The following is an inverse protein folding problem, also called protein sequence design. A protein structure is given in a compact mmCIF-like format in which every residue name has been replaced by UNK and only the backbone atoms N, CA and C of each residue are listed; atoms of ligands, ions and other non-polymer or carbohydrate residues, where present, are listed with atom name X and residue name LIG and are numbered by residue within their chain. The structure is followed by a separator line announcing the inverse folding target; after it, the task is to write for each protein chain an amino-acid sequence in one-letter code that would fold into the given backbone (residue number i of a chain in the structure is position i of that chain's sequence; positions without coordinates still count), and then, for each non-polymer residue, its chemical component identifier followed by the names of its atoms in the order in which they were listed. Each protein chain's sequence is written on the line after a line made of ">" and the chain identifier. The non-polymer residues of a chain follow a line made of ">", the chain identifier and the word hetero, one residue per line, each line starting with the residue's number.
data_IF_979136111198
#
_entry.id   IF_979136111198
#
_cell.length_a   1.000
_cell.length_b   1.000
_cell.length_c   1.000
_cell.angle_alpha   90.00
_cell.angle_beta   90.00
_cell.angle_gamma   90.00
#
_symmetry.space_group_name_H-M   'P 1'
#
loop_
_entity.id
_entity.type
_entity.pdbx_description
1 polymer ?
#
# COMPACT_ATOMS: atom_id res chain seq x y z
N UNK A 1 22.39 1.77 12.60
CA UNK A 1 21.75 3.07 13.51
C UNK A 1 21.17 3.12 14.77
N UNK A 2 19.52 2.36 14.43
CA UNK A 2 19.20 2.15 15.69
C UNK A 2 19.94 1.09 16.50
N UNK A 3 20.55 -0.32 16.09
CA UNK A 3 21.17 -1.43 16.53
C UNK A 3 22.65 -0.49 17.52
N UNK A 4 22.98 0.98 17.50
CA UNK A 4 23.99 1.11 17.90
C UNK A 4 23.36 2.37 18.84
N UNK A 5 21.93 2.80 18.55
CA UNK A 5 21.37 3.14 19.83
C UNK A 5 21.39 2.15 20.73
N UNK A 6 20.53 1.00 20.19
CA UNK A 6 20.17 -0.01 21.29
C UNK A 6 20.46 -0.64 21.95
N UNK A 7 22.37 -0.88 21.24
CA UNK A 7 23.60 -1.55 22.19
C UNK A 7 23.99 -0.42 23.26
N UNK A 8 23.74 0.93 23.12
CA UNK A 8 24.17 1.84 23.92
C UNK A 8 23.11 2.55 25.07
N UNK A 9 21.74 2.55 24.66
CA UNK A 9 20.70 2.85 25.36
C UNK A 9 19.60 2.03 25.76
N UNK A 10 19.58 1.00 24.96
CA UNK A 10 18.19 0.17 25.52
C UNK A 10 18.73 -0.40 26.61
N UNK A 11 19.90 -0.72 26.99
CA UNK A 11 20.00 -1.36 28.36
C UNK A 11 19.37 -3.22 28.31
N UNK A 12 18.85 -3.73 27.06
CA UNK A 12 18.85 -5.22 27.13
C UNK A 12 17.35 -5.05 27.18
N UNK A 13 16.02 -3.91 26.56
CA UNK A 13 14.72 -4.30 26.47
C UNK A 13 14.42 -4.68 25.44
N UNK A 14 13.62 -4.80 25.11
CA UNK A 14 13.07 -5.86 23.72
C UNK A 14 11.04 -5.17 23.66
N UNK A 15 10.48 -5.36 22.79
CA UNK A 15 9.22 -4.94 22.32
C UNK A 15 8.33 -5.47 23.36
N UNK A 16 8.38 -7.17 24.00
CA UNK A 16 8.08 -7.59 24.57
C UNK A 16 7.53 -7.05 26.09
N UNK A 17 9.42 -6.86 26.75
CA UNK A 17 9.41 -5.78 27.72
C UNK A 17 8.46 -4.88 28.06
N UNK A 18 8.58 -4.43 26.79
CA UNK A 18 7.87 -2.27 27.01
C UNK A 18 6.70 -2.38 26.65
N UNK A 19 6.07 -3.86 26.03
CA UNK A 19 4.43 -3.62 25.57
C UNK A 19 4.56 -2.50 23.82
N UNK A 20 5.28 -2.48 23.82
CA UNK A 20 6.20 -1.27 22.35
C UNK A 20 5.39 -2.07 20.92
N UNK A 21 5.31 -2.26 19.94
CA UNK A 21 5.14 -2.76 19.30
C UNK A 21 6.43 -2.98 18.24
N UNK A 22 7.03 -3.87 17.49
CA UNK A 22 8.60 -4.24 17.15
C UNK A 22 8.77 -3.28 17.07
N UNK A 23 8.26 -2.62 15.11
CA UNK A 23 8.60 -1.63 14.42
C UNK A 23 8.74 -0.42 14.89
N UNK A 24 7.96 0.22 15.83
CA UNK A 24 8.39 0.82 16.25
C UNK A 24 9.20 1.41 17.38
N UNK A 25 9.22 -0.23 17.97
CA UNK A 25 9.93 0.01 19.14
C UNK A 25 11.27 0.34 18.57
N UNK A 26 12.02 -0.41 17.29
CA UNK A 26 12.77 -0.05 16.23
C UNK A 26 13.45 1.18 15.72
N UNK A 27 12.09 1.71 15.65
CA UNK A 27 11.96 2.72 15.21
C UNK A 27 11.99 4.40 16.33
N UNK A 28 12.02 3.65 17.31
CA UNK A 28 12.08 4.98 18.51
C UNK A 28 13.65 4.94 18.97
N UNK A 29 14.72 3.95 18.61
CA UNK A 29 16.06 4.25 19.08
C UNK A 29 16.66 4.51 17.71
N UNK A 30 16.03 4.95 16.73
CA UNK A 30 16.06 5.57 15.26
C UNK A 30 15.85 7.06 15.58
N UNK A 31 15.24 7.44 16.24
CA UNK A 31 14.80 8.86 16.26
C UNK A 31 15.25 9.26 17.99
N UNK A 32 15.64 8.54 18.50
CA UNK A 32 16.76 8.31 19.49
C UNK A 32 18.94 8.54 19.37
N UNK A 33 18.87 7.63 18.13
CA UNK A 33 20.25 8.10 17.54
C UNK A 33 20.43 9.61 17.00
N UNK A 34 19.20 9.72 15.91
CA UNK A 34 19.11 11.01 15.57
C UNK A 34 19.37 12.64 16.41
N UNK A 35 18.82 12.13 17.44
CA UNK A 35 18.44 13.43 18.83
C UNK A 35 19.82 13.23 19.40
N UNK A 36 20.55 11.91 19.92
CA UNK A 36 21.50 12.12 20.51
C UNK A 36 22.76 12.57 19.56
N UNK A 37 22.39 12.11 18.49
CA UNK A 37 23.80 12.99 17.16
C UNK A 37 23.57 14.24 17.23
N UNK A 38 22.67 14.67 17.46
CA UNK A 38 22.37 16.65 17.47
C UNK A 38 22.94 17.12 18.40
N UNK A 39 22.99 16.56 19.55
CA UNK A 39 23.86 16.94 21.24
C UNK A 39 25.27 16.98 20.62
N UNK A 40 25.89 15.84 19.86
CA UNK A 40 27.09 15.33 20.52
C UNK A 40 27.58 16.50 18.98
N UNK A 41 26.83 16.86 17.63
CA UNK A 41 26.74 17.86 16.68
C UNK A 41 27.13 19.26 17.34
N UNK A 42 26.00 19.64 18.01
CA UNK A 42 26.14 20.78 18.80
C UNK A 42 27.42 21.04 19.26
N UNK A 43 27.66 20.02 20.18
CA UNK A 43 28.83 20.21 21.00
C UNK A 43 29.96 20.23 20.21
N UNK A 44 30.53 19.77 19.44
CA UNK A 44 31.28 19.54 18.16
C UNK A 44 31.29 21.00 17.71
N UNK A 45 30.33 21.48 17.34
CA UNK A 45 29.84 22.85 17.03
C UNK A 45 30.57 23.84 18.02
N UNK A 46 30.19 23.89 18.99
CA UNK A 46 30.76 24.71 20.45
C UNK A 46 32.06 24.96 20.64
N UNK A 47 32.88 23.32 20.17
CA UNK A 47 34.25 23.46 19.84
C UNK A 47 34.86 23.83 18.90
N UNK A 48 34.10 24.28 18.00
CA UNK A 48 34.93 25.02 16.81
C UNK A 48 34.69 24.09 15.44
N UNK A 49 33.93 22.97 14.99
CA UNK A 49 33.94 22.63 13.95
C UNK A 49 32.98 22.70 13.32
N UNK A 50 33.01 22.56 12.16
CA UNK A 50 31.61 22.76 11.39
C UNK A 50 30.65 21.63 11.33
N UNK A 51 29.72 22.28 10.92
CA UNK A 51 28.49 21.27 11.17
C UNK A 51 28.63 19.46 10.66
N UNK A 52 29.31 20.00 9.33
CA UNK A 52 29.73 18.47 8.70
C UNK A 52 30.79 17.72 9.19
N UNK A 53 31.88 18.85 9.76
CA UNK A 53 32.54 18.11 10.70
C UNK A 53 32.72 17.33 12.27
N UNK A 54 31.67 17.79 12.52
CA UNK A 54 31.49 17.67 14.12
C UNK A 54 30.26 16.69 13.83
N UNK A 55 29.35 15.87 12.39
CA UNK A 55 28.62 15.08 12.55
C UNK A 55 29.23 13.83 12.18
N UNK A 56 30.34 14.04 11.42
CA UNK A 56 31.66 12.65 11.15
C UNK A 56 32.46 12.31 12.28
N UNK A 57 32.66 13.75 12.95
CA UNK A 57 33.35 12.88 13.93
C UNK A 57 32.85 12.76 15.07
N UNK A 58 31.67 12.98 15.19
CA UNK A 58 30.23 12.62 16.61
C UNK A 58 30.72 10.83 16.54
N UNK A 59 30.53 10.48 17.77
CA UNK A 59 31.20 9.26 18.30
C UNK A 59 30.00 8.30 17.64
N UNK A 60 28.56 8.81 18.12
CA UNK A 60 27.55 8.05 17.60
C UNK A 60 27.83 8.25 15.77
N UNK A 61 28.16 8.68 15.20
CA UNK A 61 28.05 8.14 13.38
C UNK A 61 29.39 7.83 13.34
N UNK A 62 30.72 7.62 14.24
CA UNK A 62 31.80 6.70 14.31
C UNK A 62 31.13 5.33 14.64
N UNK A 63 30.77 5.14 15.37
CA UNK A 63 29.83 3.59 15.91
C UNK A 63 29.22 2.90 14.85
N UNK A 64 28.32 4.09 13.92
CA UNK A 64 27.15 3.60 12.97
C UNK A 64 27.93 2.96 11.90
N UNK A 65 29.00 3.89 11.24
CA UNK A 65 30.00 3.51 10.31
C UNK A 65 30.84 1.89 10.70
N UNK A 66 31.17 1.74 12.12
CA UNK A 66 32.30 0.51 12.24
C UNK A 66 30.84 -0.55 12.42
N UNK A 67 29.78 -0.21 12.72
CA UNK A 67 28.94 -1.35 12.52
C UNK A 67 28.61 -1.68 11.67
N UNK A 68 28.35 -0.59 10.46
CA UNK A 68 28.22 -1.23 8.97
C UNK A 68 29.71 -1.74 8.01
N UNK A 69 30.87 -1.77 8.35
CA UNK A 69 31.94 -2.65 8.46
C UNK A 69 32.24 -3.93 9.24
N UNK A 70 31.00 -3.80 10.35
CA UNK A 70 31.62 -4.71 10.87
C UNK A 70 30.21 -6.44 10.42
N UNK A 71 28.81 -5.47 9.78
CA UNK A 71 28.35 -6.29 9.57
C UNK A 71 28.40 -6.51 7.94
N UNK A 72 28.95 -5.82 7.31
CA UNK A 72 29.59 -6.32 5.65
C UNK A 72 30.67 -7.50 5.98
N UNK A 73 31.50 -7.09 6.81
CA UNK A 73 32.20 -8.61 7.29
C UNK A 73 32.10 -9.58 8.13
N UNK A 74 30.47 -9.90 8.36
CA UNK A 74 29.80 -11.02 8.23
C UNK A 74 30.20 -10.89 9.93
N UNK A 75 30.63 -9.82 11.08
CA UNK A 75 31.19 -10.29 12.06
C UNK A 75 29.77 -11.12 13.23
N UNK A 76 29.94 -12.21 13.84
CA UNK A 76 29.06 -12.76 14.28
C UNK A 76 28.17 -11.89 15.27
N UNK A 77 28.03 -11.47 15.86
CA UNK A 77 27.28 -10.54 17.08
C UNK A 77 26.77 -9.67 16.57
N UNK A 78 27.64 -9.03 15.53
CA UNK A 78 26.59 -7.70 14.79
C UNK A 78 25.81 -8.62 13.82
N UNK A 79 25.65 -9.78 13.29
CA UNK A 79 24.71 -10.25 12.41
C UNK A 79 23.69 -10.96 13.18
N UNK A 80 24.01 -11.31 13.95
CA UNK A 80 22.85 -11.56 14.71
C UNK A 80 21.69 -10.87 15.60
N UNK A 81 22.81 -9.82 16.48
CA UNK A 81 21.56 -8.49 16.85
C UNK A 81 20.78 -7.90 15.01
N UNK A 82 21.64 -7.98 14.15
CA UNK A 82 20.75 -7.35 13.01
C UNK A 82 19.68 -8.24 12.59
N UNK A 83 19.43 -9.38 12.80
CA UNK A 83 18.52 -10.38 12.74
C UNK A 83 17.92 -10.39 13.50
N UNK A 84 18.11 -10.16 14.97
CA UNK A 84 17.43 -9.71 15.84
C UNK A 84 16.07 -8.53 16.05
N UNK A 85 16.89 -7.59 15.91
CA UNK A 85 16.21 -6.64 15.35
C UNK A 85 14.97 -6.58 14.23
N UNK A 86 15.72 -7.14 13.00
CA UNK A 86 14.97 -7.22 12.19
C UNK A 86 13.85 -7.85 11.96
N UNK A 87 13.55 -8.99 12.63
CA UNK A 87 12.55 -9.79 13.35
C UNK A 87 11.60 -9.26 14.23
N UNK A 88 12.13 -8.57 15.20
CA UNK A 88 11.03 -7.55 15.34
C UNK A 88 10.26 -6.35 14.48
N UNK A 89 11.24 -5.76 13.67
CA UNK A 89 10.17 -5.20 12.57
C UNK A 89 9.34 -6.00 11.55
N UNK A 90 9.44 -6.77 11.68
CA UNK A 90 8.96 -7.87 10.66
C UNK A 90 7.91 -8.27 11.23
N UNK A 91 7.48 -8.74 12.29
CA UNK A 91 6.33 -9.02 13.33
C UNK A 91 5.26 -8.07 13.55
N UNK A 92 6.53 -6.39 13.58
CA UNK A 92 5.72 -5.71 13.56
C UNK A 92 4.48 -5.43 12.47
N UNK A 93 5.38 -4.87 11.63
CA UNK A 93 4.38 -5.25 10.14
C UNK A 93 3.51 -5.85 9.60
N UNK A 94 4.30 -7.28 10.21
CA UNK A 94 3.04 -7.86 10.03
C UNK A 94 1.44 -7.88 10.65
N UNK A 95 1.32 -7.44 11.44
CA UNK A 95 0.47 -6.92 12.64
C UNK A 95 -0.31 -5.67 11.65
N UNK A 96 0.39 -4.85 11.00
CA UNK A 96 -0.05 -3.84 10.10
C UNK A 96 -0.70 -4.19 9.27
N UNK A 97 -0.04 -5.35 8.12
CA UNK A 97 -0.30 -5.99 7.17
C UNK A 97 -1.58 -6.12 7.19
N UNK A 98 -1.67 -7.25 8.02
CA UNK A 98 -3.08 -8.50 8.93
C UNK A 98 -3.87 -7.10 9.02
N UNK A 99 -3.73 -6.10 9.36
CA UNK A 99 -4.96 -5.26 10.34
C UNK A 99 -5.60 -4.62 8.61
N UNK A 100 -4.56 -4.07 7.17
CA UNK A 100 -4.33 -3.61 6.46
C UNK A 100 -5.38 -4.53 5.15
N UNK A 101 -5.16 -5.69 5.30
CA UNK A 101 -5.53 -7.19 4.69
C UNK A 101 -4.91 -7.12 3.93
N UNK A 102 -3.20 -6.91 3.47
CA UNK A 102 -2.74 -7.16 2.41
C UNK A 102 -1.66 -8.20 3.47
N UNK A 103 -1.20 -9.45 2.33
CA UNK A 103 -0.69 -10.56 2.89
C UNK A 103 0.54 -10.97 1.24
N UNK A 104 1.36 -11.76 1.87
CA UNK A 104 2.95 -11.77 1.15
C UNK A 104 3.54 -13.18 0.74
N UNK A 105 3.38 -14.22 -0.45
CA UNK A 105 3.75 -15.11 -0.49
C UNK A 105 5.42 -15.51 -0.24
N UNK A 106 5.93 -14.41 -0.32
CA UNK A 106 7.32 -14.64 -0.60
C UNK A 106 7.90 -12.53 -0.07
N UNK A 107 9.19 -12.80 0.79
CA UNK A 107 9.75 -11.63 1.02
C UNK A 107 11.33 -11.59 0.52
N UNK A 108 11.41 -10.66 -0.22
CA UNK A 108 12.96 -10.64 -1.02
C UNK A 108 13.37 -9.59 -0.38
N UNK A 109 15.12 -9.98 0.27
CA UNK A 109 15.41 -8.66 0.69
C UNK A 109 17.40 -8.22 -0.42
N UNK A 110 16.76 -6.94 0.05
CA UNK A 110 17.97 -6.84 -0.93
C UNK A 110 19.55 -6.99 -0.70
N UNK A 111 20.04 -7.32 1.22
CA UNK A 111 21.10 -8.21 1.14
C UNK A 111 21.06 -9.22 0.63
N UNK A 112 20.45 -10.44 -0.12
CA UNK A 112 20.38 -11.09 -0.84
C UNK A 112 20.39 -11.19 -2.05
N UNK A 113 20.03 -10.45 -2.92
CA UNK A 113 20.20 -10.32 -4.50
C UNK A 113 21.15 -9.07 -5.25
N UNK A 114 22.35 -8.62 -4.10
CA UNK A 114 23.30 -7.97 -4.38
C UNK A 114 24.45 -8.74 -5.34
N UNK A 115 24.76 -10.17 -5.10
CA UNK A 115 25.88 -10.74 -5.41
C UNK A 115 25.44 -11.48 -6.33
N UNK A 116 24.00 -11.35 -7.09
CA UNK A 116 23.96 -12.00 -8.16
C UNK A 116 23.68 -10.70 -9.30
N UNK A 117 23.27 -9.75 -8.90
CA UNK A 117 23.56 -8.26 -9.24
C UNK A 117 25.19 -7.91 -9.53
N UNK A 118 25.85 -8.11 -8.82
CA UNK A 118 27.09 -7.79 -8.94
C UNK A 118 27.49 -8.88 -9.82
N UNK A 119 26.94 -10.07 -10.46
CA UNK A 119 27.74 -11.61 -11.40
C UNK A 119 27.40 -10.80 -12.69
N UNK A 120 26.13 -10.63 -13.00
CA UNK A 120 25.25 -9.70 -14.35
C UNK A 120 25.90 -8.51 -14.60
N UNK A 121 26.38 -7.69 -13.51
CA UNK A 121 27.30 -6.68 -13.86
C UNK A 121 28.91 -6.74 -14.75
N UNK A 122 29.16 -8.16 -14.24
CA UNK A 122 30.71 -8.62 -14.45
C UNK A 122 30.23 -9.41 -15.86
N UNK A 123 29.18 -10.04 -16.00
CA UNK A 123 28.44 -10.58 -17.73
C UNK A 123 28.24 -9.60 -18.50
N UNK A 124 27.79 -8.27 -18.34
CA UNK A 124 27.54 -7.10 -18.81
C UNK A 124 28.65 -6.44 -19.48
N UNK A 125 29.58 -6.34 -18.56
CA UNK A 125 31.20 -5.75 -18.74
C UNK A 125 31.37 -6.85 -20.87
N UNK A 126 31.26 -8.22 -19.70
CA UNK A 126 32.01 -9.10 -20.90
C UNK A 126 31.52 -9.00 -22.24
N UNK A 127 30.11 -8.54 -22.05
CA UNK A 127 28.75 -8.36 -23.43
C UNK A 127 29.16 -7.06 -24.09
N UNK A 128 30.00 -6.14 -23.56
CA UNK A 128 30.03 -4.79 -24.04
C UNK A 128 28.98 -4.19 -23.82
N UNK A 129 27.89 -3.87 -22.89
CA UNK A 129 26.85 -3.53 -22.21
C UNK A 129 27.09 -2.36 -21.77
N UNK A 130 28.15 -2.63 -20.83
CA UNK A 130 28.55 -1.96 -19.53
C UNK A 130 30.21 -1.56 -20.05
N UNK A 131 30.02 -0.21 -19.55
CA UNK A 131 31.95 -0.14 -19.80
C UNK A 131 32.64 0.77 -18.63
N UNK A 132 33.17 0.43 -18.34
CA UNK A 132 34.31 1.05 -17.07
C UNK A 132 34.76 2.65 -17.61
N UNK A 133 34.79 3.34 -16.40
CA UNK A 133 35.35 4.60 -16.03
C UNK A 133 36.87 5.07 -15.72
N UNK A 134 37.59 5.45 -15.40
CA UNK A 134 38.93 5.91 -15.37
C UNK A 134 39.15 5.41 -14.02
N UNK A 135 37.88 5.69 -13.18
CA UNK A 135 37.85 5.67 -11.96
C UNK A 135 37.11 4.23 -11.20
N UNK A 136 37.44 3.30 -11.98
CA UNK A 136 37.24 2.15 -11.69
C UNK A 136 35.79 1.87 -11.83
N UNK A 137 34.72 2.71 -11.74
CA UNK A 137 33.36 2.50 -11.54
C UNK A 137 32.84 1.85 -13.03
N UNK A 138 31.27 1.40 -13.09
CA UNK A 138 30.74 0.59 -14.24
C UNK A 138 29.61 0.81 -14.58
N UNK A 139 29.72 1.36 -15.65
CA UNK A 139 28.42 1.97 -16.37
C UNK A 139 27.76 1.61 -17.44
N UNK A 140 26.71 1.95 -17.88
CA UNK A 140 26.13 1.71 -18.97
C UNK A 140 25.54 3.24 -19.84
N UNK A 141 25.44 3.16 -21.29
CA UNK A 141 25.20 4.16 -22.04
C UNK A 141 24.17 4.43 -22.67
N UNK A 142 23.23 5.11 -21.98
CA UNK A 142 21.60 4.92 -22.94
C UNK A 142 21.47 6.04 -23.30
N UNK A 143 22.48 7.44 -23.74
CA UNK A 143 22.68 8.28 -24.89
C UNK A 143 21.89 7.90 -26.25
N UNK A 144 22.23 6.91 -26.39
CA UNK A 144 21.18 6.26 -27.53
C UNK A 144 19.90 5.77 -27.86
N UNK A 145 19.45 5.70 -25.97
CA UNK A 145 18.20 5.56 -26.48
C UNK A 145 17.26 6.29 -25.47
N UNK A 146 18.03 8.17 -25.49
CA UNK A 146 17.64 9.15 -25.24
C UNK A 146 17.34 9.47 -23.79
N UNK A 147 18.15 8.74 -23.14
CA UNK A 147 18.47 8.87 -21.15
C UNK A 147 19.80 9.16 -20.92
N UNK A 148 20.54 9.43 -19.79
CA UNK A 148 21.35 10.02 -19.19
C UNK A 148 22.81 8.34 -19.11
N UNK A 149 23.89 8.38 -18.88
CA UNK A 149 24.85 7.52 -18.83
C UNK A 149 24.37 6.90 -17.17
N UNK A 150 24.44 5.75 -16.88
CA UNK A 150 24.07 5.24 -15.55
C UNK A 150 25.03 4.19 -15.14
N UNK A 151 25.34 4.41 -13.58
CA UNK A 151 26.13 3.96 -12.85
C UNK A 151 25.51 2.13 -12.12
N UNK A 152 25.87 1.64 -12.97
CA UNK A 152 25.95 0.16 -12.22
C UNK A 152 26.82 -0.36 -11.02
N UNK A 153 27.52 0.07 -11.34
CA UNK A 153 28.78 -0.54 -9.62
C UNK A 153 29.59 0.78 -9.81
N UNK A 154 29.92 0.85 -8.06
CA UNK A 154 30.83 2.34 -7.74
C UNK A 154 32.54 1.92 -8.15
N UNK A 155 33.15 2.95 -8.37
CA UNK A 155 34.71 2.80 -8.27
C UNK A 155 35.29 1.65 -7.05
N UNK A 156 34.66 1.92 -5.71
CA UNK A 156 35.05 0.96 -4.91
C UNK A 156 34.43 -0.67 -4.94
N UNK A 157 33.50 -0.86 -5.93
CA UNK A 157 33.21 -2.18 -5.97
C UNK A 157 32.20 -2.51 -5.12
N UNK A 158 31.62 -1.59 -4.84
CA UNK A 158 29.83 -1.84 -3.65
C UNK A 158 28.64 -1.43 -5.47
N UNK A 159 27.50 -2.74 -4.31
CA UNK A 159 26.40 -2.49 -5.37
C UNK A 159 25.56 -0.91 -5.11
N UNK A 160 24.40 -0.91 -6.26
CA UNK A 160 24.03 0.54 -5.85
C UNK A 160 22.35 -0.48 -6.36
N UNK A 161 21.16 0.38 -6.06
CA UNK A 161 19.86 -0.01 -6.07
C UNK A 161 20.05 -0.89 -7.22
N UNK A 162 20.16 -0.19 -9.01
CA UNK A 162 20.33 -0.85 -10.09
C UNK A 162 20.40 -2.20 -10.25
N UNK A 163 21.91 -2.01 -9.27
CA UNK A 163 22.70 -3.50 -9.37
C UNK A 163 22.01 -4.35 -8.94
N UNK A 164 21.03 -4.23 -7.93
CA UNK A 164 20.20 -5.40 -6.78
C UNK A 164 18.95 -5.52 -7.14
N UNK A 165 18.55 -4.71 -8.68
CA UNK A 165 17.29 -4.26 -9.11
C UNK A 165 17.36 -6.00 -10.46
N UNK A 166 18.56 -5.52 -10.80
CA UNK A 166 19.13 -6.19 -11.90
C UNK A 166 19.06 -7.79 -11.76
N UNK A 167 19.78 -8.25 -10.38
CA UNK A 167 19.73 -9.39 -9.67
C UNK A 167 18.31 -9.93 -9.30
N UNK A 168 17.55 -8.87 -8.36
CA UNK A 168 16.30 -9.59 -8.32
C UNK A 168 15.24 -9.45 -9.33
N UNK A 169 15.09 -8.94 -10.93
CA UNK A 169 14.70 -9.05 -12.35
C UNK A 169 15.04 -10.59 -12.22
N UNK A 170 15.86 -11.22 -12.30
CA UNK A 170 16.82 -12.44 -12.74
C UNK A 170 16.29 -13.43 -11.80
N UNK A 171 16.06 -13.25 -10.35
CA UNK A 171 15.63 -14.05 -9.59
C UNK A 171 14.58 -14.61 -9.68
N UNK A 172 13.29 -13.58 -9.49
CA UNK A 172 12.12 -13.72 -9.17
C UNK A 172 11.47 -15.03 -10.63
N UNK A 173 12.12 -14.41 -11.94
CA UNK A 173 12.17 -15.04 -13.17
C UNK A 173 12.83 -16.49 -13.05
N UNK A 174 13.91 -16.67 -12.56
CA UNK A 174 14.32 -17.78 -12.04
C UNK A 174 13.26 -19.28 -10.90
N UNK A 175 12.44 -18.23 -10.02
CA UNK A 175 11.57 -18.97 -9.37
C UNK A 175 10.18 -19.22 -10.17
N UNK A 176 9.78 -18.52 -10.63
CA UNK A 176 8.46 -18.04 -11.36
C UNK A 176 8.10 -18.59 -12.39
N UNK A 177 8.95 -18.34 -13.60
CA UNK A 177 9.27 -18.20 -14.54
C UNK A 177 7.92 -17.12 -15.48
N UNK A 178 8.03 -15.83 -14.49
CA UNK A 178 6.46 -15.04 -14.50
C UNK A 178 6.54 -14.36 -16.15
N UNK A 179 5.72 -13.96 -16.66
CA UNK A 179 5.21 -13.33 -18.48
C UNK A 179 5.45 -12.20 -17.47
N UNK A 180 4.87 -11.64 -16.72
CA UNK A 180 4.55 -10.64 -15.96
C UNK A 180 5.15 -9.92 -14.85
N UNK A 181 5.63 -9.18 -14.51
CA UNK A 181 6.09 -8.80 -12.99
C UNK A 181 6.02 -7.18 -13.33
N UNK A 182 5.19 -7.39 -11.91
CA UNK A 182 4.50 -5.85 -12.03
C UNK A 182 5.21 -5.14 -10.71
N UNK A 183 5.85 -3.95 -10.88
CA UNK A 183 6.71 -3.29 -9.69
C UNK A 183 5.54 -2.30 -9.44
N UNK A 184 4.66 -1.71 -8.38
CA UNK A 184 4.07 -1.20 -7.80
C UNK A 184 4.83 0.00 -6.66
N UNK A 185 5.99 0.92 -7.60
CA UNK A 185 6.84 2.05 -6.74
C UNK A 185 6.04 3.59 -7.69
N UNK A 186 6.54 4.51 -6.15
CA UNK A 186 5.84 5.94 -6.48
C UNK A 186 6.97 6.57 -7.75
N UNK A 187 6.21 7.88 -8.10
CA UNK A 187 6.31 8.25 -9.31
C UNK A 187 8.03 8.74 -9.32
N UNK A 188 8.44 9.01 -8.23
CA UNK A 188 9.67 9.37 -8.13
C UNK A 188 10.75 8.73 -8.35
N UNK A 189 10.39 7.24 -8.67
CA UNK A 189 11.27 6.05 -9.65
C UNK A 189 11.05 5.89 -10.61
N UNK A 190 10.16 6.66 -11.43
CA UNK A 190 9.73 6.42 -12.88
C UNK A 190 11.07 6.35 -14.01
N UNK A 191 12.21 6.95 -13.64
CA UNK A 191 13.46 7.40 -14.50
C UNK A 191 14.05 5.75 -14.15
N UNK A 192 14.56 5.63 -13.04
CA UNK A 192 14.93 4.37 -12.23
C UNK A 192 14.08 3.01 -13.19
N UNK A 193 13.26 2.80 -13.03
CA UNK A 193 12.70 1.46 -13.25
C UNK A 193 12.75 1.34 -15.05
N UNK A 194 12.23 2.61 -15.91
CA UNK A 194 12.78 2.93 -17.14
C UNK A 194 13.98 2.33 -17.68
N UNK A 195 15.06 2.65 -17.04
CA UNK A 195 16.49 1.99 -16.99
C UNK A 195 16.47 1.29 -16.72
N UNK A 196 15.98 0.21 -15.56
CA UNK A 196 16.12 -1.14 -14.95
C UNK A 196 15.74 -2.34 -16.71
N UNK A 197 14.75 -1.70 -16.94
CA UNK A 197 14.08 -2.62 -18.08
C UNK A 197 15.08 -2.41 -19.32
N UNK A 198 15.35 -1.73 -19.74
CA UNK A 198 16.06 -1.02 -20.52
C UNK A 198 17.30 -2.10 -20.73
N UNK A 199 17.97 -2.21 -19.07
CA UNK A 199 19.30 -2.90 -18.68
C UNK A 199 19.25 -4.20 -18.99
N UNK A 200 17.82 -4.47 -18.59
CA UNK A 200 17.91 -5.66 -18.65
C UNK A 200 17.25 -6.39 -20.05
N UNK A 201 16.69 -5.88 -20.65
CA UNK A 201 16.79 -5.69 -22.31
C UNK A 201 18.25 -6.10 -23.12
N UNK A 202 18.87 -4.64 -22.83
CA UNK A 202 20.64 -4.86 -23.37
C UNK A 202 21.24 -6.26 -23.05
N UNK A 203 20.88 -6.58 -21.97
CA UNK A 203 21.82 -7.61 -21.49
C UNK A 203 20.81 -9.37 -21.87
N UNK A 204 19.92 -8.84 -22.17
CA UNK A 204 18.94 -10.01 -23.29
C UNK A 204 18.58 -11.19 -22.16
N UNK A 205 17.94 -10.20 -21.04
CA UNK A 205 17.18 -11.54 -19.93
C UNK A 205 16.13 -11.66 -20.15
N UNK A 206 15.73 -13.21 -19.73
CA UNK A 206 14.24 -13.45 -20.09
C UNK A 206 13.16 -12.74 -19.11
N UNK A 207 13.48 -12.43 -18.03
CA UNK A 207 12.74 -11.42 -17.56
C UNK A 207 12.70 -10.17 -18.19
N UNK A 208 13.10 -9.43 -19.04
CA UNK A 208 13.05 -7.87 -19.56
C UNK A 208 11.56 -7.50 -20.06
N UNK A 209 10.99 -8.69 -20.92
CA UNK A 209 9.99 -8.05 -21.22
C UNK A 209 8.66 -7.85 -20.39
N UNK A 210 8.83 -8.91 -19.50
CA UNK A 210 7.47 -8.82 -18.53
C UNK A 210 7.70 -7.59 -17.35
N UNK A 211 8.94 -6.98 -17.20
CA UNK A 211 8.99 -6.33 -16.41
C UNK A 211 8.47 -4.44 -16.50
N UNK A 212 7.21 -4.41 -15.44
CA UNK A 212 5.86 -3.48 -15.86
C UNK A 212 6.43 -2.40 -14.58
N UNK A 213 6.48 -0.96 -14.43
CA UNK A 213 6.25 -0.66 -13.30
C UNK A 213 4.76 0.43 -13.20
N UNK A 214 3.88 -0.36 -12.30
CA UNK A 214 2.91 0.54 -11.94
C UNK A 214 3.55 1.36 -11.02
N UNK A 215 3.53 2.60 -11.87
CA UNK A 215 4.07 4.11 -11.31
C UNK A 215 2.57 4.73 -10.40
N UNK A 216 2.30 5.25 -9.05
CA UNK A 216 1.74 5.84 -8.28
C UNK A 216 2.30 7.12 -7.74
N UNK A 217 1.24 7.77 -7.83
CA UNK A 217 1.10 9.36 -7.12
C UNK A 217 1.44 9.32 -5.78
N UNK A 218 2.48 10.23 -5.00
CA UNK A 218 2.78 10.74 -3.76
C UNK A 218 1.18 10.96 -3.19
N UNK A 219 0.70 10.55 -2.07
CA UNK A 219 0.10 11.27 -0.85
C UNK A 219 0.22 11.91 -0.11
N UNK A 220 0.25 13.29 -0.02
CA UNK A 220 -0.06 14.92 0.87
C UNK A 220 -1.08 14.40 1.91
N UNK A 221 -0.18 15.31 3.09
CA UNK A 221 -1.42 15.77 4.18
C UNK A 221 -1.91 17.46 3.90
N UNK A 222 -2.94 17.87 4.24
CA UNK A 222 -3.14 19.01 3.91
C UNK A 222 -2.12 20.07 4.92
N UNK A 223 -1.36 19.62 6.10
CA UNK A 223 0.14 20.11 7.00
C UNK A 223 1.17 19.99 6.06
N UNK A 224 1.13 19.33 4.50
CA UNK A 224 2.20 18.67 3.79
C UNK A 224 2.91 17.67 3.72
N UNK A 225 3.90 17.39 3.50
CA UNK A 225 4.48 16.20 3.44
C UNK A 225 4.58 15.93 4.58
N UNK A 226 4.15 13.93 4.53
CA UNK A 226 5.10 13.58 5.47
C UNK A 226 6.71 13.59 5.82
N UNK A 227 7.16 14.14 6.91
CA UNK A 227 8.41 14.22 7.33
C UNK A 227 9.40 14.12 8.37
N UNK A 228 9.85 12.56 8.38
CA UNK A 228 10.83 12.37 9.43
C UNK A 228 11.65 13.03 10.22
N UNK A 229 12.15 13.99 9.80
CA UNK A 229 13.42 14.87 9.79
C UNK A 229 12.84 16.30 11.21
N UNK A 230 11.56 16.50 11.42
CA UNK A 230 11.29 17.29 12.13
C UNK A 230 9.76 17.01 13.05
N UNK A 231 9.70 15.42 13.32
CA UNK A 231 9.28 15.13 14.70
C UNK A 231 7.50 14.89 14.13
N UNK A 232 7.46 14.97 13.06
CA UNK A 232 5.97 14.63 12.53
C UNK A 232 6.10 13.50 11.50
N UNK A 233 6.52 12.22 12.16
CA UNK A 233 6.12 10.83 11.81
C UNK A 233 4.70 10.82 11.91
N UNK A 234 4.18 10.24 10.84
CA UNK A 234 2.95 9.90 10.67
C UNK A 234 2.90 8.18 10.54
N UNK A 235 2.40 7.73 11.51
CA UNK A 235 2.28 5.95 11.28
C UNK A 235 1.74 5.52 11.12
N UNK A 236 1.49 4.37 9.74
CA UNK A 236 0.32 3.66 9.15
C UNK A 236 -0.95 3.45 10.30
N UNK A 237 -0.46 3.13 11.46
CA UNK A 237 -1.08 2.42 12.44
C UNK A 237 -1.97 3.82 13.17
N UNK A 238 -1.05 5.30 13.14
CA UNK A 238 -1.59 6.45 13.39
C UNK A 238 -2.79 6.50 12.65
N UNK A 239 -2.68 6.29 11.41
CA UNK A 239 -3.96 6.66 10.51
C UNK A 239 -4.93 6.20 10.55
N UNK A 240 -4.63 5.02 10.79
CA UNK A 240 -5.96 3.30 10.64
C UNK A 240 -7.09 4.00 12.11
N UNK A 241 -5.83 4.26 13.09
CA UNK A 241 -6.38 4.48 14.40
C UNK A 241 -7.19 5.47 14.16
N UNK A 242 -7.09 6.46 13.91
CA UNK A 242 -7.77 8.09 13.50
C UNK A 242 -8.71 7.75 12.88
N UNK A 243 -8.87 7.08 11.80
CA UNK A 243 -9.76 6.56 10.84
C UNK A 243 -11.39 6.04 11.33
N UNK A 244 -10.58 4.81 12.33
CA UNK A 244 -11.25 3.74 13.11
C UNK A 244 -12.25 5.00 13.88
N UNK A 245 -11.42 5.82 14.81
CA UNK A 245 -12.25 6.93 15.80
C UNK A 245 -13.01 7.82 15.02
N UNK A 246 -12.81 8.34 13.79
CA UNK A 246 -13.38 9.12 13.32
C UNK A 246 -15.10 8.26 12.95
N UNK A 247 -14.58 6.84 12.60
CA UNK A 247 -15.55 6.46 12.07
C UNK A 247 -16.66 6.01 13.32
N UNK A 248 -15.98 5.50 14.63
CA UNK A 248 -16.70 5.16 15.81
C UNK A 248 -17.69 6.86 16.03
N UNK A 249 -16.87 8.35 16.01
CA UNK A 249 -18.10 9.03 16.30
C UNK A 249 -18.89 9.49 15.66
N UNK A 250 -18.51 9.17 14.46
CA UNK A 250 -19.87 9.54 13.31
C UNK A 250 -21.12 8.56 13.49
N UNK A 251 -20.66 7.20 13.59
CA UNK A 251 -21.59 6.48 13.95
C UNK A 251 -22.48 6.41 15.30
N UNK A 252 -21.60 6.68 16.58
CA UNK A 252 -22.23 6.91 17.42
C UNK A 252 -23.50 8.38 17.41
N UNK A 253 -23.27 8.70 16.59
CA UNK A 253 -23.81 10.23 16.36
C UNK A 253 -24.95 10.02 16.14
N UNK A 254 -25.23 8.84 14.87
CA UNK A 254 -26.65 8.75 14.42
C UNK A 254 -27.48 7.49 15.48
N UNK A 255 -26.87 7.12 16.47
CA UNK A 255 -28.00 6.72 17.72
C UNK A 255 -28.46 5.00 17.21
N UNK A 256 -28.05 4.42 16.03
CA UNK A 256 -28.05 2.94 15.37
C UNK A 256 -27.75 2.23 15.90
N UNK A 257 -26.45 2.22 16.62
CA UNK A 257 -25.46 1.16 17.40
C UNK A 257 -26.55 0.62 18.70
N UNK A 258 -27.32 0.68 19.04
CA UNK A 258 -27.71 0.33 20.23
C UNK A 258 -27.95 -1.11 20.55
N UNK A 259 -27.97 -1.59 19.65
CA UNK A 259 -28.43 -3.56 19.56
C UNK A 259 -26.69 -3.91 18.88
N UNK A 260 -26.00 -3.87 19.24
CA UNK A 260 -24.62 -3.96 18.91
C UNK A 260 -23.50 -4.11 20.15
N UNK A 261 -23.12 -5.47 20.35
CA UNK A 261 -22.06 -5.68 21.34
C UNK A 261 -20.96 -4.81 20.93
N UNK A 262 -20.14 -4.82 22.06
CA UNK A 262 -18.83 -3.46 22.31
C UNK A 262 -17.55 -4.17 20.89
N UNK A 263 -17.74 -5.52 20.94
CA UNK A 263 -16.80 -6.17 20.11
C UNK A 263 -17.67 -5.73 18.56
N UNK A 264 -18.91 -6.07 18.22
CA UNK A 264 -19.49 -5.59 16.93
C UNK A 264 -19.24 -4.78 16.78
N UNK A 265 -19.29 -3.38 17.69
CA UNK A 265 -18.95 -1.81 17.15
C UNK A 265 -17.89 -1.90 16.87
N UNK A 266 -16.57 -2.26 17.65
CA UNK A 266 -15.22 -2.23 17.00
C UNK A 266 -14.69 -3.01 15.88
N UNK A 267 -15.37 -3.93 15.77
CA UNK A 267 -15.32 -4.57 14.29
C UNK A 267 -15.83 -3.49 13.14
N UNK A 268 -17.12 -3.53 13.27
CA UNK A 268 -17.67 -2.11 12.75
C UNK A 268 -17.13 -1.04 12.46
N UNK A 269 -16.55 -0.38 13.34
CA UNK A 269 -15.62 0.81 13.07
C UNK A 269 -14.24 0.93 12.34
N UNK A 270 -13.65 -0.30 12.72
CA UNK A 270 -12.86 -1.09 12.07
C UNK A 270 -13.01 -1.22 10.32
N UNK A 271 -13.95 -1.70 10.24
CA UNK A 271 -14.48 -2.20 8.94
C UNK A 271 -14.95 -1.01 8.08
N UNK A 272 -15.92 0.16 8.81
CA UNK A 272 -16.06 1.22 8.07
C UNK A 272 -14.57 2.54 7.68
N UNK A 273 -13.56 2.42 8.88
CA UNK A 273 -12.52 3.40 8.60
C UNK A 273 -11.66 3.33 7.97
N UNK A 274 -11.28 1.69 7.38
CA UNK A 274 -10.72 1.10 6.36
C UNK A 274 -11.13 0.75 5.27
N UNK A 275 -12.32 0.92 5.17
CA UNK A 275 -12.88 1.33 3.78
C UNK A 275 -13.07 2.83 3.66
N UNK A 276 -13.44 3.43 4.26
CA UNK A 276 -13.41 5.06 4.21
C UNK A 276 -11.49 5.38 3.51
N UNK A 277 -10.67 4.90 4.03
CA UNK A 277 -9.24 4.78 4.09
C UNK A 277 -8.91 4.16 2.44
N UNK A 278 -9.03 3.34 2.56
CA UNK A 278 -8.73 2.47 1.14
C UNK A 278 -9.44 3.02 -0.06
N UNK A 279 -10.46 3.16 0.52
CA UNK A 279 -11.63 3.69 -1.09
C UNK A 279 -10.91 5.37 -1.16
N UNK A 280 -11.23 6.09 -0.31
CA UNK A 280 -10.22 7.44 -0.48
C UNK A 280 -9.03 7.60 -1.27
N UNK A 281 -7.72 5.86 -1.40
CA UNK A 281 -6.65 6.21 -2.00
C UNK A 281 -7.09 5.83 -3.41
N UNK A 282 -7.95 4.67 -3.51
CA UNK A 282 -8.32 3.72 -4.61
C UNK A 282 -9.34 4.41 -5.48
N UNK A 283 -10.06 5.07 -5.34
CA UNK A 283 -11.33 6.31 -5.78
C UNK A 283 -9.87 7.03 -7.22
N UNK A 284 -9.08 7.22 -7.27
CA UNK A 284 -8.28 8.34 -7.90
C UNK A 284 -7.36 7.47 -8.67
N UNK A 285 -6.98 7.78 -10.22
CA UNK A 285 -6.16 6.99 -10.94
C UNK A 285 -4.72 7.18 -10.00
N UNK A 286 -4.04 5.38 -10.07
CA UNK A 286 -3.13 5.31 -9.27
C UNK A 286 -1.74 6.75 -9.68
N UNK A 287 -1.78 7.26 -11.06
CA UNK A 287 -0.82 8.22 -11.38
C UNK A 287 -0.59 9.45 -10.76
N UNK A 288 -1.90 10.00 -10.02
CA UNK A 288 -2.28 11.41 -9.85
C UNK A 288 -1.45 11.41 -8.23
N UNK A 289 -1.02 12.09 -8.03
CA UNK A 289 -0.54 12.88 -7.01
C UNK A 289 -2.25 13.50 -5.76
N UNK A 290 -2.71 13.20 -4.87
CA UNK A 290 -4.09 13.36 -3.74
C UNK A 290 -3.10 13.43 -2.46
N UNK A 291 -4.35 15.16 -2.04
CA UNK A 291 -4.30 15.75 -0.70
C UNK A 291 -4.93 14.30 -0.16
N UNK A 292 -4.48 13.59 1.30
CA UNK A 292 -5.86 12.99 2.11
C UNK A 292 -5.95 13.48 3.13
N UNK A 293 -6.99 14.02 3.06
CA UNK A 293 -8.13 14.60 4.57
C UNK A 293 -8.64 13.47 5.20
N UNK A 294 -8.71 12.76 6.38
CA UNK A 294 -9.29 12.23 6.72
C UNK A 294 -11.07 12.52 7.26
N UNK A 295 -11.05 13.89 7.60
CA UNK A 295 -12.32 13.81 7.90
C UNK A 295 -13.14 13.87 6.66
N UNK A 296 -12.46 14.33 5.19
CA UNK A 296 -12.87 14.36 3.95
C UNK A 296 -13.71 12.96 3.38
N UNK A 297 -13.13 11.49 4.41
CA UNK A 297 -12.79 10.44 3.61
C UNK A 297 -14.26 9.65 4.29
N UNK A 298 -14.77 10.38 5.69
CA UNK A 298 -16.15 9.48 6.74
C UNK A 298 -16.75 10.30 6.21
N UNK A 299 -18.04 10.68 4.95
CA UNK A 299 -18.99 10.70 4.66
C UNK A 299 -20.31 9.88 4.27
N UNK A 300 -21.28 10.00 5.05
CA UNK A 300 -22.53 8.54 4.40
C UNK A 300 -23.78 9.32 3.35
N UNK A 301 -22.98 10.43 2.83
CA UNK A 301 -23.78 10.77 2.05
C UNK A 301 -22.75 11.78 0.63
N UNK A 302 -21.62 11.65 0.90
CA UNK A 302 -20.22 12.20 -0.19
C UNK A 302 -20.13 10.97 -1.09
N UNK A 303 -19.04 11.24 -1.93
CA UNK A 303 -18.29 10.38 -3.00
C UNK A 303 -17.63 9.10 -1.84
N UNK A 304 -17.68 8.57 -0.92
CA UNK A 304 -16.79 7.70 0.02
C UNK A 304 -17.04 6.04 0.05
N UNK A 305 -16.04 5.39 0.86
CA UNK A 305 -16.75 4.04 0.84
C UNK A 305 -17.73 3.62 2.03
N UNK A 306 -17.57 4.64 3.32
CA UNK A 306 -19.03 4.81 4.23
C UNK A 306 -20.28 4.48 3.03
N UNK A 307 -20.17 5.90 2.03
CA UNK A 307 -21.76 5.34 1.47
C UNK A 307 -22.40 4.35 0.55
N UNK A 308 -20.89 3.63 0.49
CA UNK A 308 -21.29 2.14 -0.50
C UNK A 308 -21.57 1.28 0.62
N UNK A 309 -21.03 1.38 1.51
CA UNK A 309 -20.74 0.28 2.91
C UNK A 309 -22.34 0.05 3.33
N UNK A 310 -22.28 1.40 3.50
CA UNK A 310 -23.77 1.73 3.97
C UNK A 310 -25.00 1.35 3.45
N UNK A 311 -24.88 1.64 1.87
CA UNK A 311 -26.40 1.04 0.60
C UNK A 311 -25.73 -0.59 0.73
N UNK A 312 -24.69 -1.39 0.64
CA UNK A 312 -24.93 -2.41 1.11
C UNK A 312 -25.67 -2.92 2.53
N UNK A 313 -25.37 -2.62 3.63
CA UNK A 313 -25.93 -2.80 4.88
C UNK A 313 -27.56 -2.48 4.12
N UNK A 314 -28.24 -1.40 3.98
CA UNK A 314 -29.65 -1.08 3.69
C UNK A 314 -30.30 -2.53 2.76
N UNK A 315 -29.41 -2.87 2.22
CA UNK A 315 -30.24 -3.74 0.64
C UNK A 315 -29.99 -5.33 1.96
N UNK A 316 -28.92 -5.22 2.29
CA UNK A 316 -28.77 -6.78 3.14
C UNK A 316 -30.45 -6.63 4.44
N UNK A 317 -29.82 -5.13 4.71
CA UNK A 317 -31.51 -5.08 6.35
C UNK A 317 -33.06 -5.24 5.59
N UNK A 318 -32.75 -4.93 4.09
CA UNK A 318 -34.40 -4.97 3.19
C UNK A 318 -34.61 -6.81 3.03
N UNK A 319 -33.26 -7.45 2.75
CA UNK A 319 -33.57 -8.76 2.04
C UNK A 319 -33.69 -9.53 3.61
N UNK A 320 -33.29 -9.61 4.37
CA UNK A 320 -33.57 -9.84 6.01
C UNK A 320 -34.77 -10.02 5.95
N UNK A 321 -35.91 -8.91 5.88
CA UNK A 321 -37.26 -8.73 6.42
C UNK A 321 -38.42 -9.11 5.62
N UNK A 322 -37.63 -9.00 4.47
CA UNK A 322 -38.33 -9.78 2.45
C UNK A 322 -37.24 -10.60 1.87
N UNK A 323 -37.45 -11.85 1.86
CA UNK A 323 -36.07 -12.68 1.30
C UNK A 323 -37.06 -13.06 -0.06
N UNK A 324 -36.36 -13.27 -1.15
CA UNK A 324 -36.57 -13.50 -2.42
C UNK A 324 -37.11 -15.03 -2.51
N UNK A 325 -38.33 -15.12 -3.07
CA UNK A 325 -38.98 -16.36 -3.04
C UNK A 325 -38.93 -17.17 -5.02
N UNK A 326 -38.96 -18.31 -4.92
CA UNK A 326 -39.12 -18.52 -6.41
C UNK A 326 -40.53 -18.52 -6.79
N UNK A 327 -40.42 -17.32 -7.78
CA UNK A 327 -41.39 -16.70 -7.96
C UNK A 327 -41.72 -18.00 -9.69
N UNK A 328 -42.45 -18.43 -10.21
CA UNK A 328 -42.37 -19.27 -11.46
C UNK A 328 -43.47 -18.36 -12.34
N UNK A 329 -44.12 -17.59 -11.92
CA UNK A 329 -45.03 -16.47 -12.58
C UNK A 329 -44.04 -15.39 -13.50
N UNK A 330 -43.43 -15.49 -14.18
CA UNK A 330 -42.37 -14.75 -14.54
C UNK A 330 -43.17 -13.91 -15.79
N UNK A 331 -44.45 -13.46 -15.62
CA UNK A 331 -45.25 -12.63 -16.89
C UNK A 331 -43.51 -11.04 -16.80
N UNK A 332 -42.99 -10.91 -17.64
CA UNK A 332 -42.00 -10.24 -17.83
C UNK A 332 -43.07 -8.47 -17.88
N UNK A 333 -42.49 -8.41 -16.72
CA UNK A 333 -43.31 -6.72 -16.38
C UNK A 333 -42.38 -5.96 -16.82
N UNK A 334 -43.08 -4.71 -17.33
CA UNK A 334 -42.12 -3.60 -17.79
C UNK A 334 -41.18 -3.27 -17.04
N UNK A 335 -40.14 -2.93 -17.41
CA UNK A 335 -39.28 -2.29 -16.38
C UNK A 335 -39.53 -1.02 -16.58
N UNK A 336 -39.32 -0.12 -15.27
CA UNK A 336 -39.28 1.36 -14.68
C UNK A 336 -38.02 1.57 -15.27
N UNK A 337 -38.02 3.05 -15.93
CA UNK A 337 -36.68 3.73 -16.11
C UNK A 337 -35.49 3.42 -14.93
N UNK A 338 -35.80 3.79 -13.99
CA UNK A 338 -34.68 3.20 -12.64
C UNK A 338 -34.85 1.51 -12.47
N UNK A 339 -35.41 0.69 -12.45
CA UNK A 339 -34.97 -0.32 -12.88
C UNK A 339 -34.01 -0.97 -14.06
N UNK A 340 -34.11 -0.42 -14.94
CA UNK A 340 -34.06 -0.61 -16.24
C UNK A 340 -32.46 -0.24 -16.15
N UNK A 341 -32.12 0.90 -15.55
CA UNK A 341 -30.66 1.99 -15.71
C UNK A 341 -30.08 0.67 -14.26
N UNK A 342 -30.75 0.41 -13.61
CA UNK A 342 -29.72 -0.33 -12.76
C UNK A 342 -29.00 -1.49 -13.03
N UNK A 343 -30.07 -2.33 -13.72
CA UNK A 343 -30.13 -3.65 -14.24
C UNK A 343 -29.03 -3.63 -15.33
N UNK A 344 -28.81 -2.62 -16.31
CA UNK A 344 -27.89 -2.27 -17.37
C UNK A 344 -26.57 -1.57 -16.27
N UNK A 345 -26.25 -1.39 -15.73
CA UNK A 345 -25.25 -0.97 -14.77
C UNK A 345 -24.36 -2.04 -14.46
N UNK A 346 -25.43 -2.99 -13.48
CA UNK A 346 -24.79 -4.32 -13.24
C UNK A 346 -24.45 -5.66 -14.13
N UNK A 347 -25.26 -5.06 -15.39
CA UNK A 347 -24.72 -5.96 -16.46
C UNK A 347 -23.34 -5.74 -17.08
N UNK A 348 -23.22 -4.38 -17.05
CA UNK A 348 -21.78 -3.86 -17.26
C UNK A 348 -20.80 -4.15 -16.11
N UNK A 349 -20.71 -4.71 -15.09
CA UNK A 349 -19.73 -5.42 -14.31
C UNK A 349 -18.53 -6.04 -14.82
N UNK A 350 -18.92 -7.00 -15.76
CA UNK A 350 -17.81 -8.21 -16.36
C UNK A 350 -16.59 -6.96 -17.11
N UNK A 351 -16.84 -6.04 -18.26
CA UNK A 351 -16.74 -5.53 -18.71
C UNK A 351 -15.35 -4.22 -18.20
N UNK A 352 -15.85 -3.64 -17.00
CA UNK A 352 -15.79 -2.73 -16.40
C UNK A 352 -13.83 -3.43 -15.51
N UNK A 353 -14.46 -4.69 -15.18
CA UNK A 353 -13.62 -5.74 -14.70
C UNK A 353 -12.08 -5.55 -15.57
N UNK A 354 -12.73 -6.18 -17.03
CA UNK A 354 -11.65 -6.32 -17.85
C UNK A 354 -10.87 -5.09 -18.14
N UNK A 355 -11.67 -3.94 -18.35
CA UNK A 355 -10.71 -2.87 -18.81
C UNK A 355 -10.02 -2.35 -17.37
N UNK A 356 -10.49 -2.72 -16.14
CA UNK A 356 -10.19 -2.54 -14.78
C UNK A 356 -8.28 -2.67 -14.97
N UNK A 357 -8.29 -4.39 -15.23
CA UNK A 357 -7.15 -5.26 -14.94
C UNK A 357 -6.13 -4.74 -16.59
N UNK A 358 -6.98 -4.00 -17.82
CA UNK A 358 -5.89 -3.81 -18.94
C UNK A 358 -5.75 -2.61 -18.30
N UNK A 359 -5.91 -1.66 -17.73
CA UNK A 359 -5.48 -0.31 -17.61
C UNK A 359 -4.48 -0.53 -16.24
N UNK A 360 -4.74 -1.45 -15.59
CA UNK A 360 -4.08 -1.54 -14.06
C UNK A 360 -5.06 -0.92 -13.01
N UNK A 361 -5.94 -0.06 -13.45
CA UNK A 361 -6.31 1.01 -12.48
C UNK A 361 -7.72 0.99 -11.98
N UNK A 362 -7.56 0.22 -10.13
CA UNK A 362 -8.34 0.13 -9.34
C UNK A 362 -9.78 1.55 -9.43
N UNK A 363 -9.06 2.32 -9.71
CA UNK A 363 -10.77 4.07 -9.54
C UNK A 363 -11.37 3.33 -10.31
N UNK A 364 -11.11 2.63 -11.79
CA UNK A 364 -12.34 2.34 -12.25
C UNK A 364 -13.68 1.44 -11.50
N UNK A 365 -12.68 0.78 -10.79
CA UNK A 365 -13.75 -0.41 -9.62
C UNK A 365 -14.47 0.31 -9.12
N UNK A 366 -13.59 0.97 -7.44
CA UNK A 366 -14.04 2.30 -7.39
C UNK A 366 -15.21 3.38 -7.74
N UNK A 367 -15.35 3.85 -8.23
CA UNK A 367 -15.81 4.64 -9.56
C UNK A 367 -17.42 4.12 -9.49
N UNK A 368 -17.18 2.74 -10.19
CA UNK A 368 -18.39 2.15 -10.61
C UNK A 368 -19.01 1.26 -9.31
N UNK A 369 -18.48 0.88 -8.44
CA UNK A 369 -18.94 0.67 -7.05
C UNK A 369 -20.05 1.54 -6.18
N UNK A 370 -19.47 3.12 -6.35
CA UNK A 370 -19.88 4.31 -6.15
C UNK A 370 -21.12 4.62 -7.14
N UNK A 371 -20.90 4.25 -8.30
CA UNK A 371 -22.44 4.62 -8.91
C UNK A 371 -23.15 3.24 -8.99
N UNK A 372 -23.25 2.16 -8.77
CA UNK A 372 -24.08 1.11 -8.57
C UNK A 372 -24.77 1.44 -7.29
N UNK A 373 -23.93 1.71 -5.79
CA UNK A 373 -24.91 2.31 -5.09
C UNK A 373 -25.55 3.66 -4.83
N UNK A 374 -25.36 4.98 -5.69
CA UNK A 374 -25.85 5.88 -6.27
C UNK A 374 -27.21 5.70 -6.67
N UNK A 375 -27.27 4.61 -8.11
CA UNK A 375 -28.53 4.41 -8.61
C UNK A 375 -29.30 3.60 -7.73
N UNK A 376 -28.80 2.92 -7.13
CA UNK A 376 -29.47 1.81 -5.87
C UNK A 376 -30.41 2.61 -5.41
N UNK A 377 -29.56 3.93 -4.42
CA UNK A 377 -30.46 4.56 -3.43
C UNK A 377 -31.80 5.18 -4.75
N UNK A 378 -31.11 5.80 -5.71
CA UNK A 378 -32.04 6.82 -6.30
C UNK A 378 -33.35 5.88 -6.84
N UNK A 379 -33.35 4.36 -7.13
CA UNK A 379 -34.37 3.27 -6.95
C UNK A 379 -35.08 2.99 -6.10
N UNK A 380 -34.25 3.04 -5.23
CA UNK A 380 -35.29 2.42 -3.98
C UNK A 380 -36.33 3.94 -3.35
N UNK A 381 -35.47 5.35 -3.31
CA UNK A 381 -36.15 6.28 -3.04
C UNK A 381 -37.66 6.21 -4.06
N UNK A 382 -37.27 5.95 -5.07
CA UNK A 382 -38.49 6.11 -5.69
C UNK A 382 -39.35 4.55 -5.69
N UNK A 383 -39.11 4.06 -6.30
CA UNK A 383 -40.19 2.14 -6.16
C UNK A 383 -39.51 1.66 -5.10
N UNK A 384 -41.01 1.93 -4.07
CA UNK A 384 -41.10 0.73 -3.09
C UNK A 384 -40.64 -0.76 -3.34
N UNK A 385 -39.82 -1.17 -2.52
CA UNK A 385 -39.56 -3.17 -2.53
C UNK A 385 -41.15 -3.24 -1.79
N UNK A 386 -40.94 -3.55 -0.92
CA UNK A 386 -41.89 -4.31 0.17
C UNK A 386 -43.65 -3.86 0.02
N UNK A 387 -43.79 -3.12 -0.79
CA UNK A 387 -45.42 -2.21 -1.14
C UNK A 387 -45.16 -2.17 -2.72
N UNK A 388 -44.54 -2.54 -3.47
CA UNK A 388 -44.46 -3.18 -4.78
C UNK A 388 -45.46 -3.11 -5.46
N UNK A 389 -46.25 -2.45 -6.37
CA UNK A 389 -47.70 -2.40 -7.28
C UNK A 389 -48.26 -3.98 -7.66
N UNK A 390 -47.15 -4.93 -7.19
CA UNK A 390 -47.82 -6.66 -7.75
C UNK A 390 -46.59 -7.20 -7.25
N UNK A 391 -47.10 -9.02 -6.87
CA UNK A 391 -46.25 -9.63 -6.37
C UNK A 391 -45.08 -9.84 -7.02
N UNK A 392 -45.08 -10.03 -8.71
CA UNK A 392 -43.82 -10.27 -9.37
C UNK A 392 -42.93 -8.95 -9.41
N UNK A 393 -43.84 -7.74 -9.01
CA UNK A 393 -42.56 -5.99 -8.93
C UNK A 393 -41.82 -6.52 -7.93
N UNK A 394 -42.40 -6.97 -7.04
CA UNK A 394 -42.05 -6.92 -5.48
C UNK A 394 -40.53 -8.17 -5.73
N UNK A 395 -41.21 -9.45 -6.50
CA UNK A 395 -40.07 -10.33 -6.18
C UNK A 395 -38.65 -9.94 -7.74
N UNK A 396 -38.89 -9.04 -8.72
CA UNK A 396 -38.07 -8.48 -9.42
C UNK A 396 -36.99 -7.42 -8.60
N UNK A 397 -37.91 -6.63 -7.79
CA UNK A 397 -36.54 -5.60 -7.14
C UNK A 397 -36.02 -6.51 -5.90
N UNK A 398 -36.65 -7.44 -5.19
CA UNK A 398 -35.84 -8.00 -4.62
C UNK A 398 -34.61 -8.57 -4.93
N UNK A 399 -35.02 -9.25 -6.53
CA UNK A 399 -33.60 -9.95 -7.18
C UNK A 399 -32.72 -8.86 -7.47
N UNK A 400 -33.55 -7.77 -7.48
CA UNK A 400 -32.36 -6.73 -8.11
C UNK A 400 -31.44 -6.41 -7.19
N UNK A 401 -32.32 -6.00 -5.47
CA UNK A 401 -31.53 -5.46 -4.44
C UNK A 401 -30.45 -7.15 -4.05
N UNK A 402 -30.84 -8.46 -4.45
CA UNK A 402 -29.65 -9.26 -4.11
C UNK A 402 -28.36 -9.10 -5.36
N UNK A 403 -28.66 -9.11 -6.51
CA UNK A 403 -27.56 -8.77 -7.79
C UNK A 403 -26.88 -7.34 -7.05
N UNK A 404 -27.54 -6.50 -6.60
CA UNK A 404 -26.99 -5.42 -6.19
C UNK A 404 -26.06 -5.41 -5.05
N UNK A 405 -26.31 -5.91 -4.14
CA UNK A 405 -25.45 -6.59 -3.27
C UNK A 405 -24.31 -7.11 -3.01
N UNK A 406 -24.69 -8.53 -4.20
CA UNK A 406 -23.13 -9.11 -4.58
C UNK A 406 -22.49 -8.39 -5.74
N UNK A 407 -23.00 -7.64 -6.64
CA UNK A 407 -22.07 -6.58 -7.10
C UNK A 407 -21.29 -5.69 -6.43
N UNK A 408 -21.66 -5.11 -5.44
CA UNK A 408 -20.71 -3.89 -4.28
C UNK A 408 -20.13 -4.49 -3.42
N UNK A 409 -20.37 -6.05 -2.83
CA UNK A 409 -19.65 -6.84 -2.08
C UNK A 409 -18.36 -7.71 -3.08
N UNK A 410 -18.75 -7.66 -4.09
CA UNK A 410 -17.71 -8.01 -5.21
C UNK A 410 -16.58 -6.87 -5.48
N UNK A 411 -16.85 -6.30 -6.02
CA UNK A 411 -16.09 -4.44 -6.38
C UNK A 411 -15.43 -4.51 -5.30
N UNK A 412 -16.24 -4.18 -3.96
CA UNK A 412 -15.35 -3.58 -2.91
C UNK A 412 -13.84 -4.25 -2.36
N UNK A 413 -15.17 -5.62 -2.39
CA UNK A 413 -13.98 -7.12 -1.97
C UNK A 413 -12.02 -6.95 -2.94
N UNK A 414 -12.70 -6.63 -4.20
CA UNK A 414 -11.90 -6.26 -4.90
C UNK A 414 -10.58 -5.26 -4.91
N UNK A 415 -11.07 -4.45 -3.99
CA UNK A 415 -10.57 -3.21 -3.05
C UNK A 415 -10.04 -3.63 -2.02
N UNK A 416 -10.08 -4.75 -1.91
CA UNK A 416 -9.88 -5.10 -0.29
C UNK A 416 -10.92 -4.42 0.80
N UNK A 417 -11.85 -4.24 0.57
CA UNK A 417 -12.44 -3.21 1.41
C UNK A 417 -13.84 -4.47 1.96
N UNK A 418 -13.65 -4.20 3.22
CA UNK A 418 -14.72 -5.03 3.61
C UNK A 418 -16.46 -4.25 3.36
N UNK A 419 -17.43 -4.90 3.52
CA UNK A 419 -18.89 -4.64 3.54
C UNK A 419 -19.61 -4.49 4.77
N UNK A 420 -20.14 -4.51 6.00
CA UNK A 420 -20.71 -4.69 6.42
C UNK A 420 -22.18 -5.59 6.24
N UNK A 421 -22.60 -6.45 7.40
CA UNK A 421 -24.29 -6.88 7.08
C UNK A 421 -25.37 -6.19 7.48
N UNK A 422 -24.53 -5.40 8.43
CA UNK A 422 -25.59 -4.48 9.77
C UNK A 422 -24.81 -3.27 9.59
N UNK A 423 -24.92 -2.04 9.81
CA UNK A 423 -24.72 -0.62 9.81
C UNK A 423 -25.63 0.04 10.38
#
# INVERSE_FOLDING_TARGET
>A
KSMVAWELFGKGSTPESTGIKGDHFVGDYYVLFGNELKKQVETGMASGLTKEVAEKEAPLMKAAQQMLVDWEAGKPDTMELWKKMNSWVYAGFDVTYQRIGSDFDKIYYESQTYLLGKDLVEMGLNKKVFFRKDDGSVWIDLKPDGLDEKIVQRSDGTAVYMTQDIGLAVEKYEEYHADLSIYVVADEQNYHFKVLKLICQKLQLPSAAGIHHLSYGLVELPSGRMKTREGTVVDADDIIEEMTGIAAKHTEELGKVADFTEAERKELYDIIGLGALKFFLLRVDPKKRMVFNPDESIDFHGFTGPFIQYTHARIKSILRKEPPRDYPGAEMTALLPLEKELLILLEKYSGLLEQACNEMNPSLVANYAFSVAKIFNSFYTEHSVSRAESESKKQLRLKICVMTAHVIQSAMGLLGIRVPERM
#
